data_IF_533310314895
#
_entry.id   IF_533310314895
#
_cell.length_a   1.000
_cell.length_b   1.000
_cell.length_c   1.000
_cell.angle_alpha   90.00
_cell.angle_beta   90.00
_cell.angle_gamma   90.00
#
_symmetry.space_group_name_H-M   'P 1'
#
loop_
_entity.id
_entity.type
_entity.pdbx_description
1 polymer ?
#
# COMPACT_ATOMS: atom_id res chain seq x y z
N UNK A 1 16.42 -23.68 1.52
CA UNK A 1 17.38 -23.00 2.65
C UNK A 1 16.20 -21.61 3.36
N UNK A 2 15.23 -21.38 4.48
CA UNK A 2 14.74 -20.40 4.29
C UNK A 2 16.58 -19.46 4.87
N UNK A 3 16.67 -17.88 4.72
CA UNK A 3 17.98 -17.14 5.28
C UNK A 3 17.53 -17.12 6.66
N UNK A 4 18.21 -17.46 7.71
CA UNK A 4 17.94 -17.95 8.71
C UNK A 4 18.64 -16.44 9.48
N UNK A 5 18.97 -15.55 8.90
CA UNK A 5 18.97 -13.92 9.00
C UNK A 5 17.61 -13.68 9.13
N UNK A 6 16.74 -13.62 8.36
CA UNK A 6 15.50 -13.39 8.33
C UNK A 6 14.69 -13.63 9.61
N UNK A 7 15.30 -14.73 10.57
CA UNK A 7 14.45 -14.83 11.73
C UNK A 7 15.04 -14.03 13.23
N UNK A 8 16.18 -12.82 12.70
CA UNK A 8 16.43 -11.91 13.55
C UNK A 8 15.40 -10.71 13.54
N UNK A 9 14.44 -10.63 12.41
CA UNK A 9 13.52 -9.63 12.00
C UNK A 9 12.16 -10.25 12.07
N UNK A 10 11.87 -11.02 12.62
CA UNK A 10 10.23 -11.78 12.30
C UNK A 10 9.79 -10.91 14.04
N UNK A 11 10.04 -10.50 14.47
CA UNK A 11 9.00 -9.01 15.54
C UNK A 11 9.56 -7.86 14.87
N UNK A 12 10.01 -7.84 13.61
CA UNK A 12 9.56 -6.43 13.21
C UNK A 12 8.42 -6.64 11.43
N UNK A 13 8.76 -7.75 11.07
CA UNK A 13 8.40 -8.16 9.66
C UNK A 13 6.46 -8.67 10.14
N UNK A 14 6.54 -9.11 11.51
CA UNK A 14 5.18 -9.42 12.18
C UNK A 14 4.51 -8.32 12.21
N UNK A 15 5.11 -6.97 11.97
CA UNK A 15 3.96 -5.95 12.36
C UNK A 15 3.47 -5.74 11.07
N UNK A 16 1.77 -5.33 10.86
CA UNK A 16 1.12 -5.24 9.63
C UNK A 16 0.58 -3.86 9.57
N UNK A 17 0.85 -3.20 8.71
CA UNK A 17 1.93 -2.79 8.47
C UNK A 17 3.27 -2.54 9.10
N UNK A 18 4.44 -3.28 8.05
CA UNK A 18 5.50 -2.84 8.90
C UNK A 18 6.03 -1.62 8.77
N UNK A 19 6.16 -0.45 9.63
CA UNK A 19 6.69 1.20 9.55
C UNK A 19 7.77 0.97 8.35
N UNK A 20 7.80 2.07 7.45
CA UNK A 20 8.79 2.56 7.00
C UNK A 20 10.18 2.48 7.23
N UNK A 21 10.42 3.35 8.58
CA UNK A 21 11.67 3.02 9.17
C UNK A 21 12.50 2.10 9.57
N UNK A 22 11.22 0.67 10.29
CA UNK A 22 11.92 -0.67 9.97
C UNK A 22 11.92 -1.36 9.11
N UNK A 23 11.16 -0.91 7.94
CA UNK A 23 11.67 -1.46 6.60
C UNK A 23 13.13 -0.81 6.09
N UNK A 24 13.53 0.28 6.05
CA UNK A 24 14.57 1.14 5.79
C UNK A 24 15.84 0.39 6.74
N UNK A 25 15.03 0.44 8.25
CA UNK A 25 17.07 -0.44 9.04
C UNK A 25 16.76 -1.77 8.40
N UNK A 26 15.84 -2.41 8.11
CA UNK A 26 16.04 -4.16 7.87
C UNK A 26 16.90 -3.83 6.13
N UNK A 27 16.47 -3.51 5.80
CA UNK A 27 17.15 -3.03 4.06
C UNK A 27 18.81 -2.51 4.21
N UNK A 28 18.69 -1.22 5.29
CA UNK A 28 20.18 -1.21 5.02
C UNK A 28 21.01 -2.44 5.96
N UNK A 29 20.55 -2.51 7.32
CA UNK A 29 21.56 -3.60 7.38
C UNK A 29 21.60 -5.48 6.80
N UNK A 30 20.34 -5.30 5.79
CA UNK A 30 20.66 -6.92 5.49
C UNK A 30 21.58 -6.17 3.80
N UNK A 31 21.60 -5.13 2.91
CA UNK A 31 22.42 -5.05 1.69
C UNK A 31 23.33 -4.02 2.21
N UNK A 32 23.51 -3.82 3.61
CA UNK A 32 24.66 -2.96 3.92
C UNK A 32 25.05 -1.89 3.06
N UNK A 33 23.88 -1.36 2.32
CA UNK A 33 23.91 0.25 1.28
C UNK A 33 23.14 1.25 2.47
N UNK A 34 23.18 2.40 2.33
CA UNK A 34 22.31 3.34 2.45
C UNK A 34 21.08 3.47 1.81
N UNK A 35 20.06 2.49 1.78
CA UNK A 35 18.71 2.86 1.57
C UNK A 35 17.47 3.76 2.38
N UNK A 36 17.03 4.38 1.46
CA UNK A 36 15.89 5.43 1.90
C UNK A 36 14.08 4.55 1.31
N UNK A 37 13.32 5.22 2.48
CA UNK A 37 12.11 4.57 2.25
C UNK A 37 11.26 5.54 2.32
N UNK A 38 10.53 6.11 0.79
CA UNK A 38 9.31 6.85 0.21
C UNK A 38 8.34 6.12 0.93
N UNK A 39 7.50 7.17 1.67
CA UNK A 39 5.94 6.54 2.34
C UNK A 39 4.92 7.42 1.27
N UNK A 40 3.88 6.79 1.33
CA UNK A 40 2.50 7.26 0.85
C UNK A 40 2.80 7.80 -0.53
N UNK A 41 3.22 6.94 -1.30
CA UNK A 41 3.22 6.85 -2.95
C UNK A 41 2.34 6.50 -3.34
N UNK A 42 1.39 7.33 -3.58
CA UNK A 42 -0.28 7.14 -4.12
C UNK A 42 -0.49 6.74 -5.20
N UNK A 43 -1.11 5.52 -5.88
CA UNK A 43 -1.35 4.71 -6.86
C UNK A 43 -3.02 5.11 -7.20
N UNK A 44 -3.30 5.03 -8.18
CA UNK A 44 -4.40 4.78 -9.02
C UNK A 44 -4.72 3.09 -8.91
N UNK A 45 -6.05 2.78 -8.37
CA UNK A 45 -6.40 1.71 -7.99
C UNK A 45 -7.91 1.95 -9.00
N UNK A 46 -8.06 0.82 -9.87
CA UNK A 46 -9.53 0.40 -10.72
C UNK A 46 -10.37 -0.19 -9.94
N UNK A 47 -11.45 0.49 -10.13
CA UNK A 47 -12.89 -0.32 -9.12
C UNK A 47 -12.90 -1.30 -10.44
N UNK A 48 -13.33 -2.62 -9.69
CA UNK A 48 -14.16 -3.27 -10.32
C UNK A 48 -15.41 -2.61 -10.63
N UNK A 49 -16.31 -3.61 -11.59
CA UNK A 49 -17.77 -3.15 -11.65
C UNK A 49 -18.79 -2.88 -10.87
N UNK A 50 -18.60 -3.78 -10.11
CA UNK A 50 -19.48 -3.84 -8.95
C UNK A 50 -19.19 -2.95 -7.59
N UNK A 51 -18.12 -2.17 -7.73
CA UNK A 51 -17.67 -1.18 -6.84
C UNK A 51 -17.89 0.69 -7.86
N UNK A 52 -18.76 0.03 -8.76
CA UNK A 52 -18.44 1.43 -9.67
C UNK A 52 -19.75 1.98 -9.36
N UNK A 53 -19.81 3.49 -9.54
CA UNK A 53 -21.70 3.81 -9.04
C UNK A 53 -22.08 3.62 -10.11
N UNK A 54 -23.84 3.74 -9.78
CA UNK A 54 -24.73 3.62 -11.00
C UNK A 54 -25.99 4.81 -11.16
N UNK A 55 -26.25 5.08 -11.82
CA UNK A 55 -27.74 5.90 -11.48
C UNK A 55 -29.16 5.59 -11.79
N UNK A 56 -30.17 5.77 -10.83
CA UNK A 56 -31.28 4.58 -11.09
C UNK A 56 -31.78 4.19 -10.48
N UNK A 57 -32.87 3.67 -10.23
CA UNK A 57 -33.30 2.55 -9.43
C UNK A 57 -32.64 1.04 -9.18
N UNK A 58 -32.55 0.70 -9.74
CA UNK A 58 -31.95 -0.16 -9.61
C UNK A 58 -30.22 -0.39 -9.62
N UNK A 59 -29.58 1.29 -9.78
CA UNK A 59 -28.51 1.87 -9.49
C UNK A 59 -27.63 1.06 -8.15
N UNK A 60 -26.12 0.90 -8.05
CA UNK A 60 -25.15 0.77 -7.08
C UNK A 60 -24.44 1.72 -6.32
N UNK A 61 -23.97 2.02 -5.25
CA UNK A 61 -23.22 2.92 -4.58
C UNK A 61 -22.90 3.95 -5.02
N UNK A 62 -24.50 4.61 -5.31
CA UNK A 62 -24.95 5.97 -5.49
C UNK A 62 -25.76 6.78 -4.16
N UNK A 63 -25.32 6.59 -3.24
CA UNK A 63 -24.92 7.36 -1.51
C UNK A 63 -24.61 8.54 -1.67
N UNK A 64 -24.53 9.76 -1.80
CA UNK A 64 -23.53 10.67 -1.71
C UNK A 64 -22.93 10.88 -0.24
N UNK A 65 -21.65 10.85 0.17
CA UNK A 65 -21.04 10.41 1.28
C UNK A 65 -20.99 9.33 1.93
N UNK A 66 -21.88 8.34 1.43
CA UNK A 66 -21.60 7.24 1.89
C UNK A 66 -20.88 6.23 0.86
N UNK A 67 -21.51 5.94 -0.07
CA UNK A 67 -20.88 5.33 -1.12
C UNK A 67 -20.32 5.44 -2.25
N UNK A 68 -20.85 6.55 -2.91
CA UNK A 68 -20.87 6.92 -4.15
C UNK A 68 -19.01 7.89 -4.57
N UNK A 69 -18.62 6.86 -5.57
CA UNK A 69 -17.44 6.81 -5.99
C UNK A 69 -17.49 7.69 -7.50
N UNK A 70 -16.75 8.95 -7.79
CA UNK A 70 -16.88 9.42 -8.97
C UNK A 70 -15.55 8.71 -10.21
N UNK A 71 -16.25 8.27 -11.27
CA UNK A 71 -15.55 7.67 -12.09
C UNK A 71 -15.10 6.01 -12.02
N UNK A 72 -14.10 5.58 -12.34
CA UNK A 72 -13.62 3.59 -12.12
C UNK A 72 -12.34 3.88 -11.55
N UNK A 73 -11.90 4.50 -11.01
CA UNK A 73 -10.59 4.92 -10.76
C UNK A 73 -10.11 5.52 -9.12
N UNK A 74 -9.97 5.50 -7.82
CA UNK A 74 -9.59 5.65 -6.48
C UNK A 74 -8.32 5.90 -5.91
N UNK A 75 -7.57 7.20 -5.88
CA UNK A 75 -6.71 7.31 -5.63
C UNK A 75 -6.30 6.67 -4.14
N UNK A 76 -5.39 6.41 -4.32
CA UNK A 76 -5.40 5.02 -2.72
C UNK A 76 -3.85 6.16 -2.42
N UNK A 77 -3.67 6.80 -1.45
CA UNK A 77 -1.92 7.50 -0.99
C UNK A 77 -1.15 6.42 -0.21
N UNK A 78 -2.58 5.60 0.22
CA UNK A 78 -1.23 4.03 1.29
C UNK A 78 -1.17 2.84 0.55
N UNK A 79 -1.15 3.38 -0.85
CA UNK A 79 -0.84 2.15 -1.42
C UNK A 79 0.69 1.35 -1.72
N UNK A 80 1.62 2.28 -1.55
CA UNK A 80 3.11 1.66 -1.83
C UNK A 80 3.96 2.46 -1.15
N UNK A 81 5.32 1.54 -0.98
CA UNK A 81 6.68 2.50 -0.67
C UNK A 81 7.39 2.17 -1.58
N UNK A 82 8.09 3.24 -1.75
CA UNK A 82 9.06 3.38 -2.93
C UNK A 82 11.02 2.85 -2.19
N UNK A 83 11.64 2.11 -3.04
CA UNK A 83 12.66 2.70 -2.70
C UNK A 83 13.59 3.38 -3.73
N UNK A 84 14.22 5.16 -3.82
CA UNK A 84 15.08 5.14 -4.83
C UNK A 84 16.24 4.70 -4.84
N UNK A 85 16.27 4.51 -5.97
CA UNK A 85 18.00 4.79 -7.14
C UNK A 85 18.41 5.65 -6.92
N UNK A 86 19.56 5.30 -5.90
CA UNK A 86 20.46 6.76 -5.96
C UNK A 86 21.47 6.23 -6.94
#
# INVERSE_FOLDING_TARGET
>A
MADQRLLFYVGLLAQRPPSAHAMERLLQDYFGVPVGVSQFEGEWIELDKENRSSLGSSGKNNELGLSTVVGTRIWEQQARFRIPST
#
